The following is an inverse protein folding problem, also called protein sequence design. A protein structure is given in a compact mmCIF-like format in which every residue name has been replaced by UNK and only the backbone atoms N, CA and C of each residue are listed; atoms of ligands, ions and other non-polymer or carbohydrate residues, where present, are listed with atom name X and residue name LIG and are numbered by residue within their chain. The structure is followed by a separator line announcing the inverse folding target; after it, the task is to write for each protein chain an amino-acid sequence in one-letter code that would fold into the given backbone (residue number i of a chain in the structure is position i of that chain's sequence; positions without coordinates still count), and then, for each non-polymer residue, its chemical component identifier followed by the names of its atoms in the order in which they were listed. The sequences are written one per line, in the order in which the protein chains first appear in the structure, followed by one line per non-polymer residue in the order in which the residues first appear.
data_IF_418264385696
#
_entry.id   IF_418264385696
#
_cell.length_a   1.000
_cell.length_b   1.000
_cell.length_c   1.000
_cell.angle_alpha   90.00
_cell.angle_beta   90.00
_cell.angle_gamma   90.00
#
_symmetry.space_group_name_H-M   'P 1'
#
loop_
_entity.id
_entity.type
_entity.pdbx_description
1 polymer ?
#
# COMPACT_ATOMS: atom_id res chain seq x y z
N UNK A 1 37.29 0.26 -40.06
CA UNK A 1 36.47 1.22 -39.42
C UNK A 1 35.68 0.56 -38.48
N UNK A 2 36.32 0.45 -37.43
CA UNK A 2 35.43 -0.36 -36.54
C UNK A 2 34.07 -0.17 -35.82
N UNK A 3 33.03 -0.32 -35.98
CA UNK A 3 31.88 0.21 -35.19
C UNK A 3 32.40 0.06 -33.69
N UNK A 4 32.14 0.91 -32.16
CA UNK A 4 31.98 0.49 -31.40
C UNK A 4 30.37 1.23 -30.94
N UNK A 5 29.63 0.14 -30.04
CA UNK A 5 28.86 0.54 -29.37
C UNK A 5 29.18 0.98 -28.23
N UNK A 6 28.17 1.90 -28.28
CA UNK A 6 27.72 2.13 -25.94
C UNK A 6 26.42 2.34 -25.51
N UNK A 7 26.62 1.17 -25.01
CA UNK A 7 25.84 0.59 -24.04
C UNK A 7 24.71 1.53 -23.10
N UNK A 8 23.71 2.27 -23.17
CA UNK A 8 22.94 2.61 -22.10
C UNK A 8 22.31 1.63 -21.04
N UNK A 9 23.24 1.43 -20.18
CA UNK A 9 22.57 0.55 -19.01
C UNK A 9 21.46 1.11 -18.16
N UNK A 10 20.61 -0.10 -18.64
CA UNK A 10 19.08 0.25 -17.63
C UNK A 10 18.52 0.38 -16.33
N UNK A 11 17.85 1.16 -15.73
CA UNK A 11 17.28 1.12 -14.78
C UNK A 11 15.97 1.23 -14.62
N UNK A 12 14.94 -0.08 -15.12
CA UNK A 12 13.68 -0.02 -14.85
C UNK A 12 12.85 -0.41 -13.51
N UNK A 13 12.82 1.44 -12.96
CA UNK A 13 12.16 1.46 -11.89
C UNK A 13 11.48 0.38 -10.73
N UNK A 14 11.82 0.28 -9.74
CA UNK A 14 11.57 -0.93 -8.79
C UNK A 14 10.29 -0.44 -8.27
N UNK A 15 8.99 0.15 -8.90
CA UNK A 15 7.74 -0.14 -8.64
C UNK A 15 7.29 -1.22 -9.34
N UNK A 16 6.98 -2.36 -9.39
CA UNK A 16 6.08 -3.45 -10.06
C UNK A 16 4.46 -2.98 -10.09
N UNK A 17 4.36 -1.51 -10.22
CA UNK A 17 2.91 -1.15 -10.79
C UNK A 17 2.83 -1.02 -12.30
N UNK A 18 1.33 -1.30 -12.53
CA UNK A 18 1.01 -1.08 -13.83
C UNK A 18 0.77 0.39 -14.07
N UNK A 19 1.70 1.17 -14.60
CA UNK A 19 2.00 2.22 -14.86
C UNK A 19 1.21 3.01 -15.73
N UNK A 20 1.07 3.99 -15.77
CA UNK A 20 -0.35 4.39 -16.95
C UNK A 20 0.89 4.49 -18.03
N UNK A 21 0.61 4.25 -18.89
CA UNK A 21 0.71 3.68 -20.63
C UNK A 21 1.83 5.17 -21.14
N UNK A 22 1.61 6.28 -20.43
CA UNK A 22 2.32 7.68 -20.64
C UNK A 22 3.42 7.49 -19.35
N UNK A 23 3.91 6.91 -19.02
CA UNK A 23 5.43 6.94 -17.70
C UNK A 23 4.75 7.75 -16.69
N UNK A 24 3.53 7.95 -16.46
CA UNK A 24 2.55 9.07 -15.54
C UNK A 24 2.43 7.84 -14.48
N UNK A 25 1.80 9.02 -13.22
CA UNK A 25 1.39 8.28 -11.74
C UNK A 25 0.28 7.18 -11.79
N UNK A 26 0.60 6.38 -11.42
CA UNK A 26 -0.28 5.61 -10.94
C UNK A 26 -2.11 5.46 -11.18
N UNK A 27 -2.42 5.16 -11.86
CA UNK A 27 -3.79 5.20 -12.62
C UNK A 27 -5.04 5.53 -11.02
N UNK A 28 -4.46 4.47 -10.23
CA UNK A 28 -5.26 4.19 -8.88
C UNK A 28 -4.26 3.63 -7.90
N UNK A 29 -4.64 3.82 -6.40
CA UNK A 29 -3.72 3.42 -5.49
C UNK A 29 -4.33 2.32 -4.63
N UNK A 30 -3.76 1.37 -4.40
CA UNK A 30 -4.48 0.00 -3.87
C UNK A 30 -4.55 0.76 -1.97
N UNK A 31 -5.93 0.06 -1.57
CA UNK A 31 -6.36 -0.06 -0.39
C UNK A 31 -5.06 -0.89 0.42
N UNK A 32 -4.55 -0.50 1.35
CA UNK A 32 -3.48 -1.38 1.76
C UNK A 32 -3.86 -2.64 3.27
N UNK A 33 -5.37 -2.41 3.77
CA UNK A 33 -5.98 -3.27 3.86
C UNK A 33 -6.53 -4.41 3.22
N UNK A 34 -6.78 -3.99 1.98
CA UNK A 34 -7.80 -5.83 1.30
C UNK A 34 -6.82 -5.58 0.08
N UNK A 35 -5.85 -4.72 -0.57
CA UNK A 35 -5.25 -5.04 -1.86
C UNK A 35 -5.47 -4.17 -3.17
N UNK A 36 -6.85 -4.29 -2.98
CA UNK A 36 -7.87 -3.64 -4.34
C UNK A 36 -7.07 -1.74 -4.46
N UNK A 37 -7.32 -1.75 -6.05
CA UNK A 37 -6.84 -0.60 -6.38
C UNK A 37 -8.14 0.45 -6.61
N UNK A 38 -8.23 1.36 -5.68
CA UNK A 38 -9.92 2.23 -5.45
C UNK A 38 -9.61 3.35 -4.72
N UNK A 39 -8.33 3.99 -4.51
CA UNK A 39 -8.08 5.42 -4.43
C UNK A 39 -7.48 5.99 -5.66
N UNK A 40 -7.85 7.11 -5.88
CA UNK A 40 -7.44 8.20 -6.71
C UNK A 40 -6.60 9.06 -6.14
N UNK A 41 -6.20 9.11 -4.86
CA UNK A 41 -4.91 9.81 -4.30
C UNK A 41 -4.09 8.79 -3.65
N UNK A 42 -2.71 9.75 -3.81
CA UNK A 42 -1.89 9.11 -2.90
C UNK A 42 -1.86 8.32 -1.46
N UNK A 43 -1.09 7.67 -0.81
CA UNK A 43 -1.43 6.86 0.59
C UNK A 43 -1.67 8.27 1.51
N UNK A 44 -2.59 7.86 2.74
CA UNK A 44 -2.98 8.93 3.77
C UNK A 44 -3.64 10.15 2.62
N UNK A 45 -4.57 9.45 2.18
CA UNK A 45 -5.46 10.73 1.58
C UNK A 45 -6.81 10.85 2.04
N UNK A 46 -7.16 10.09 3.21
CA UNK A 46 -8.34 9.93 4.08
C UNK A 46 -9.52 9.43 3.43
N UNK A 47 -9.24 8.95 2.47
CA UNK A 47 -10.21 8.19 1.48
C UNK A 47 -11.04 6.95 2.29
N UNK A 48 -12.11 6.70 1.91
CA UNK A 48 -12.70 5.01 2.71
C UNK A 48 -12.79 4.24 1.71
N UNK A 49 -12.11 3.39 2.14
CA UNK A 49 -12.16 1.50 0.67
C UNK A 49 -13.76 1.13 0.61
N UNK A 50 -14.53 1.89 -0.63
CA UNK A 50 -15.79 1.07 -0.81
C UNK A 50 -15.50 -0.35 -0.85
N UNK A 51 -14.64 -0.91 -0.90
CA UNK A 51 -14.71 -2.87 -0.65
C UNK A 51 -14.38 -3.02 0.78
N UNK A 52 -13.45 -2.73 1.84
CA UNK A 52 -13.49 -3.33 3.14
C UNK A 52 -13.57 -2.11 3.94
N UNK A 53 -14.06 -0.67 3.81
CA UNK A 53 -14.07 0.47 4.28
C UNK A 53 -13.19 1.09 5.43
N UNK A 54 -11.49 0.58 5.16
CA UNK A 54 -10.34 0.83 5.75
C UNK A 54 -10.29 2.80 4.96
N UNK A 55 -10.21 3.39 5.94
CA UNK A 55 -10.01 4.76 5.87
C UNK A 55 -8.59 4.74 5.69
N UNK A 56 -8.42 5.59 4.57
CA UNK A 56 -6.76 5.57 4.19
C UNK A 56 -5.84 6.55 5.03
N UNK A 57 -5.29 6.08 6.06
CA UNK A 57 -4.52 7.16 6.94
C UNK A 57 -2.98 6.69 6.91
N UNK A 58 -2.26 7.63 6.79
CA UNK A 58 -0.64 7.84 6.57
C UNK A 58 0.28 6.97 7.95
N UNK A 59 -0.87 7.24 8.98
CA UNK A 59 -0.47 7.06 10.50
C UNK A 59 -0.17 5.41 10.86
N UNK A 60 -1.18 5.16 10.26
CA UNK A 60 -1.65 3.39 10.51
C UNK A 60 -0.80 2.61 9.60
N UNK A 61 -0.64 3.33 8.21
CA UNK A 61 0.40 2.77 7.01
C UNK A 61 1.44 2.72 7.68
N UNK A 62 2.36 3.58 8.38
CA UNK A 62 3.29 3.93 8.70
C UNK A 62 3.63 2.94 9.96
N UNK A 63 2.74 2.45 11.06
CA UNK A 63 2.69 1.91 12.42
C UNK A 63 1.40 0.98 11.74
N UNK A 64 1.30 -0.34 11.62
CA UNK A 64 0.40 -1.15 11.44
C UNK A 64 0.07 -1.86 12.59
N UNK A 65 0.58 -1.78 13.51
CA UNK A 65 -0.11 -2.10 14.61
C UNK A 65 -0.30 -1.36 15.67
N UNK A 66 -0.50 0.29 15.39
CA UNK A 66 -1.41 1.68 15.89
C UNK A 66 -2.77 1.35 15.89
N UNK A 67 -3.08 1.12 17.42
CA UNK A 67 -4.77 0.88 17.41
C UNK A 67 -4.91 2.38 17.80
N UNK A 68 -6.36 2.64 17.14
CA UNK A 68 -7.10 3.78 17.45
C UNK A 68 -6.82 5.20 16.85
N UNK A 69 -6.00 5.32 15.89
CA UNK A 69 -5.66 6.31 14.33
C UNK A 69 -7.26 6.74 14.02
N UNK A 70 -7.30 7.22 12.70
CA UNK A 70 -8.81 7.09 11.52
C UNK A 70 -9.53 6.01 11.91
N UNK A 71 -8.90 4.62 12.27
CA UNK A 71 -9.24 3.17 12.01
C UNK A 71 -9.13 2.93 13.57
N UNK A 72 -10.67 2.50 14.62
CA UNK A 72 -11.32 1.64 15.61
C UNK A 72 -9.43 0.50 15.26
N UNK A 73 -9.34 -0.07 14.89
CA UNK A 73 -8.50 -1.23 14.72
C UNK A 73 -7.45 -1.05 13.70
N UNK A 74 -6.01 -2.10 14.30
CA UNK A 74 -4.85 -1.65 13.46
C UNK A 74 -4.80 -2.30 12.55
N UNK A 75 -3.87 -1.93 11.52
CA UNK A 75 -3.88 -2.54 10.13
C UNK A 75 -3.68 -3.48 9.84
N UNK A 76 -3.32 -4.63 10.43
CA UNK A 76 -3.01 -5.73 10.76
C UNK A 76 -4.26 -6.61 10.90
N UNK A 77 -4.71 -5.72 11.82
CA UNK A 77 -6.14 -6.24 12.68
C UNK A 77 -7.49 -6.55 11.72
N UNK A 78 -7.36 -5.58 10.93
CA UNK A 78 -8.02 -4.97 9.56
C UNK A 78 -7.87 -5.82 8.66
N UNK A 79 -6.75 -6.61 7.41
CA UNK A 79 -6.45 -7.24 6.92
C UNK A 79 -6.74 -8.50 7.28
N UNK A 80 -6.60 -9.36 8.83
CA UNK A 80 -6.98 -10.27 8.99
C UNK A 80 -8.78 -10.40 9.16
N UNK A 81 -9.82 -9.34 9.56
CA UNK A 81 -10.77 -9.32 9.54
C UNK A 81 -11.27 -9.38 8.13
N UNK A 82 -10.49 -8.77 7.20
CA UNK A 82 -10.74 -8.71 5.16
C UNK A 82 -10.83 -9.93 5.42
N UNK A 83 -9.92 -10.79 5.25
CA UNK A 83 -9.87 -12.03 5.28
C UNK A 83 -10.48 -13.25 5.38
N UNK A 84 -11.10 -12.94 6.57
CA UNK A 84 -12.37 -13.51 7.30
C UNK A 84 -13.47 -13.07 6.84
N UNK A 85 -14.17 -11.98 6.77
CA UNK A 85 -15.36 -11.65 6.52
C UNK A 85 -15.50 -10.41 5.61
N UNK A 86 -14.26 -10.18 4.21
CA UNK A 86 -14.63 -9.25 3.51
C UNK A 86 -14.89 -7.88 3.84
N UNK A 87 -14.40 -7.24 5.13
CA UNK A 87 -14.72 -5.49 5.74
C UNK A 87 -13.86 -6.03 6.33
N UNK A 88 -12.90 -4.62 6.61
CA UNK A 88 -12.00 -3.95 7.87
C UNK A 88 -12.31 -4.39 9.13
N UNK A 89 -13.66 -3.81 9.39
CA UNK A 89 -13.93 -4.01 10.57
C UNK A 89 -15.20 -4.87 10.25
N UNK A 90 -15.99 -5.83 11.64
CA UNK A 90 -17.29 -6.51 11.36
C UNK A 90 -18.19 -5.50 11.12
N UNK A 91 -17.99 -4.65 11.46
CA UNK A 91 -19.40 -3.36 12.07
C UNK A 91 -19.87 -3.02 10.78
N UNK A 92 -19.09 -3.51 10.25
CA UNK A 92 -19.01 -2.96 8.18
C UNK A 92 -19.21 -3.41 7.27
N UNK A 93 -19.92 -5.02 7.61
CA UNK A 93 -20.55 -5.28 6.56
C UNK A 93 -21.81 -5.03 5.57
N UNK A 94 -22.66 -4.29 6.60
CA UNK A 94 -23.79 -3.81 5.78
C UNK A 94 -23.39 -2.52 5.09
N UNK A 95 -22.01 -1.93 4.68
CA UNK A 95 -21.64 -0.44 4.06
C UNK A 95 -20.51 -1.20 3.05
N UNK A 96 -19.89 -2.00 3.29
CA UNK A 96 -18.70 -2.50 2.73
C UNK A 96 -19.80 -3.34 0.95
N UNK A 97 -19.11 -3.46 -0.18
CA UNK A 97 -19.50 -4.02 -1.37
C UNK A 97 -18.49 -5.07 -1.97
N UNK A 98 -18.79 -5.60 -2.82
CA UNK A 98 -17.74 -6.52 -3.56
C UNK A 98 -16.58 -5.33 -4.70
N UNK A 99 -15.78 -5.68 -4.73
CA UNK A 99 -14.77 -5.20 -5.83
C UNK A 99 -15.54 -5.28 -7.08
N UNK A 100 -15.57 -4.06 -7.75
CA UNK A 100 -15.97 -3.83 -9.27
C UNK A 100 -14.61 -4.22 -10.60
N UNK A 101 -15.36 -3.93 -11.52
CA UNK A 101 -14.26 -3.98 -12.56
C UNK A 101 -13.36 -3.33 -12.63
N UNK A 102 -11.94 -3.59 -12.96
CA UNK A 102 -10.75 -2.71 -12.73
C UNK A 102 -10.62 -2.37 -11.57
N UNK A 103 -11.12 -3.19 -10.35
CA UNK A 103 -10.69 -3.09 -8.30
C UNK A 103 -9.94 -4.09 -8.38
N UNK A 104 -9.24 -4.27 -9.13
CA UNK A 104 -7.74 -5.85 -8.88
C UNK A 104 -7.19 -5.85 -7.34
N UNK A 105 -6.83 -6.71 -6.98
CA UNK A 105 -5.48 -6.85 -6.06
C UNK A 105 -3.93 -6.55 -6.85
N UNK A 106 -3.38 -5.13 -6.56
CA UNK A 106 -2.41 -4.81 -7.04
C UNK A 106 -1.33 -5.90 -6.83
N UNK A 107 -0.28 -6.52 -7.93
CA UNK A 107 0.31 -7.37 -7.72
C UNK A 107 1.25 -7.49 -6.49
N UNK A 108 1.73 -8.53 -6.15
CA UNK A 108 2.50 -8.71 -4.89
C UNK A 108 1.74 -8.07 -3.48
N UNK A 109 0.73 -7.44 -3.36
CA UNK A 109 0.02 -7.34 -2.70
C UNK A 109 0.04 -8.32 -1.51
N UNK A 110 0.26 -7.99 -0.26
CA UNK A 110 0.11 -9.02 1.07
C UNK A 110 -0.49 -8.49 2.44
N UNK A 111 -0.36 -9.50 2.98
CA UNK A 111 -0.76 -9.00 4.77
C UNK A 111 0.69 -8.74 5.17
N UNK A 112 0.70 -7.61 6.37
CA UNK A 112 1.82 -6.92 7.30
C UNK A 112 1.95 -8.69 7.35
N UNK A 113 3.18 -9.05 7.49
CA UNK A 113 4.40 -9.96 8.28
C UNK A 113 4.76 -9.54 9.65
N UNK A 114 5.05 -10.81 10.50
CA UNK A 114 6.17 -10.25 11.75
C UNK A 114 7.61 -9.47 11.09
N UNK A 115 8.02 -10.42 10.09
CA UNK A 115 9.27 -10.19 9.61
C UNK A 115 9.37 -9.00 9.18
N UNK A 116 8.23 -7.89 8.63
CA UNK A 116 8.61 -6.95 7.81
C UNK A 116 8.58 -5.58 8.54
N UNK A 117 10.23 -4.63 8.34
CA UNK A 117 10.81 -3.89 9.26
C UNK A 117 9.86 -2.49 9.42
N UNK A 118 8.81 -2.85 10.55
CA UNK A 118 7.90 -1.43 11.17
C UNK A 118 8.81 -0.62 11.92
N UNK A 119 8.47 0.47 12.21
CA UNK A 119 8.74 1.30 13.51
C UNK A 119 7.28 0.57 14.70
N UNK A 120 7.83 0.87 15.99
CA UNK A 120 6.91 1.01 16.99
C UNK A 120 5.84 2.16 17.05
N UNK A 121 4.65 1.95 17.05
CA UNK A 121 3.56 2.57 16.90
C UNK A 121 4.01 4.10 17.63
N UNK A 122 4.28 5.39 17.11
CA UNK A 122 4.34 6.47 17.65
C UNK A 122 5.75 6.58 17.69
N UNK A 123 6.70 5.84 17.40
CA UNK A 123 8.19 6.01 17.31
C UNK A 123 8.61 6.63 15.91
N UNK A 124 9.04 7.52 15.66
CA UNK A 124 9.59 8.40 14.34
C UNK A 124 11.33 7.75 14.02
N UNK A 125 11.62 6.94 13.75
CA UNK A 125 12.94 6.78 13.79
C UNK A 125 13.68 7.46 12.00
N UNK A 126 12.59 7.77 10.95
CA UNK A 126 13.00 8.52 9.96
C UNK A 126 11.75 9.52 9.39
N UNK A 127 12.37 10.55 8.67
CA UNK A 127 11.39 11.32 8.53
C UNK A 127 10.16 11.21 7.21
N UNK A 128 8.98 11.59 7.58
CA UNK A 128 8.00 10.87 6.21
C UNK A 128 8.51 11.65 5.64
N UNK A 129 8.31 10.31 4.10
CA UNK A 129 8.78 10.29 2.78
C UNK A 129 7.81 11.22 1.97
N UNK A 130 8.21 12.45 1.07
CA UNK A 130 7.41 12.83 0.29
C UNK A 130 6.23 12.49 -0.88
N UNK A 131 7.07 11.08 -1.11
CA UNK A 131 6.67 10.09 -2.17
C UNK A 131 5.85 8.88 -0.83
N UNK A 132 4.75 8.94 -0.63
CA UNK A 132 4.44 7.80 0.47
C UNK A 132 4.07 6.68 0.16
N UNK A 133 3.91 6.41 -1.35
CA UNK A 133 3.93 5.38 -2.07
C UNK A 133 5.46 4.23 -1.39
N UNK A 134 6.47 4.95 -0.78
CA UNK A 134 7.66 4.07 -0.22
C UNK A 134 6.99 3.41 1.20
N UNK A 135 5.63 3.69 1.54
CA UNK A 135 5.45 2.88 2.89
C UNK A 135 4.70 1.72 2.69
N UNK A 136 4.81 1.14 1.44
CA UNK A 136 4.24 0.07 0.65
C UNK A 136 5.16 -1.39 0.91
N UNK A 137 4.83 -1.90 2.15
CA UNK A 137 5.74 -2.70 2.81
C UNK A 137 6.16 -4.15 1.76
N UNK A 138 4.72 -4.21 0.60
CA UNK A 138 5.20 -5.05 -0.09
C UNK A 138 5.70 -5.42 -1.22
N UNK A 139 6.42 -3.84 -1.64
CA UNK A 139 6.64 -3.89 -2.56
C UNK A 139 8.59 -3.51 -2.44
N UNK A 140 9.60 -3.49 -3.53
CA UNK A 140 10.94 -3.48 -3.42
C UNK A 140 11.62 -1.54 -2.55
N UNK A 141 10.20 -0.85 -3.35
CA UNK A 141 11.01 0.54 -2.38
C UNK A 141 10.39 0.84 -1.29
N UNK A 142 10.08 0.12 -0.17
CA UNK A 142 9.43 -0.16 0.92
C UNK A 142 10.90 0.62 1.81
N UNK A 143 10.58 1.66 2.25
CA UNK A 143 11.81 2.54 2.58
C UNK A 143 12.85 2.25 4.18
N UNK A 144 11.68 1.21 4.37
CA UNK A 144 12.82 0.29 5.92
C UNK A 144 13.04 -1.16 5.21
N UNK A 145 13.23 -1.97 4.02
CA UNK A 145 13.71 -2.91 3.97
C UNK A 145 14.83 -2.60 3.96
N UNK A 146 15.69 -3.85 4.98
CA UNK A 146 17.34 -4.22 4.37
C UNK A 146 18.12 -3.99 3.47
N UNK A 147 18.56 -3.33 3.11
CA UNK A 147 19.48 -3.20 1.79
C UNK A 147 20.50 -4.34 1.83
N UNK A 148 19.52 -6.00 1.48
CA UNK A 148 20.21 -7.27 1.36
C UNK A 148 20.79 -7.43 0.38
#
# INVERSE_FOLDING_TARGET
MHVNESDGTGGADGADWPTAPDGGRPARYPCVACGHTVFEDPPGSSMICPVCKWEDDASQLRWPTMERGANRVSLVEAQRTYALAGVSEERFASLARPPGPGEEVVPGWRPVDASDSFEAPLVQDRPWPADRTVLYWWTRRFWRRDDG
#
